data_IF_819341527759
#
_entry.id   IF_819341527759
#
_cell.length_a   1.000
_cell.length_b   1.000
_cell.length_c   1.000
_cell.angle_alpha   90.00
_cell.angle_beta   90.00
_cell.angle_gamma   90.00
#
_symmetry.space_group_name_H-M   'P 1'
#
loop_
_entity.id
_entity.type
_entity.pdbx_description
1 polymer ?
#
# COMPACT_ATOMS: atom_id res chain seq x y z
N UNK A 1 13.10 28.12 30.21
CA UNK A 1 13.19 28.13 28.85
C UNK A 1 12.29 26.83 28.27
N UNK A 2 11.40 26.74 27.85
CA UNK A 2 10.53 25.44 27.33
C UNK A 2 8.64 26.08 26.81
N UNK A 3 8.15 26.06 26.81
CA UNK A 3 7.91 25.57 25.20
C UNK A 3 7.22 26.51 24.82
N UNK A 4 6.79 27.34 24.03
CA UNK A 4 5.63 27.58 23.05
C UNK A 4 4.52 26.76 21.77
N UNK A 5 4.93 25.60 22.18
CA UNK A 5 4.49 24.81 21.25
C UNK A 5 2.62 23.65 22.09
N UNK A 6 2.97 24.12 23.42
CA UNK A 6 1.69 23.88 23.96
C UNK A 6 0.94 24.47 23.59
N UNK A 7 0.80 25.85 23.57
CA UNK A 7 -0.34 27.28 23.55
C UNK A 7 -0.95 26.82 22.21
N UNK A 8 0.20 26.28 21.34
CA UNK A 8 -0.30 26.47 19.47
C UNK A 8 -1.52 25.12 19.50
N UNK A 9 -1.09 24.32 20.10
CA UNK A 9 -1.50 22.78 20.33
C UNK A 9 -3.28 22.98 20.94
N UNK A 10 -3.29 23.47 21.94
CA UNK A 10 -4.19 23.98 22.45
C UNK A 10 -5.12 24.65 21.66
N UNK A 11 -4.64 25.95 20.68
CA UNK A 11 -5.65 26.60 19.97
C UNK A 11 -6.25 25.87 18.80
N UNK A 12 -4.88 24.97 18.50
CA UNK A 12 -5.42 23.89 17.38
C UNK A 12 -6.95 23.15 17.46
N UNK A 13 -6.59 22.49 18.87
CA UNK A 13 -7.85 21.78 19.46
C UNK A 13 -8.81 22.55 19.56
N UNK A 14 -8.94 23.98 19.92
CA UNK A 14 -10.23 24.38 19.99
C UNK A 14 -10.84 25.09 18.81
N UNK A 15 -10.13 25.08 18.19
CA UNK A 15 -10.50 25.34 16.31
C UNK A 15 -10.90 24.20 15.53
N UNK A 16 -10.34 23.10 15.64
CA UNK A 16 -10.57 21.97 15.36
C UNK A 16 -12.29 21.12 15.78
N UNK A 17 -12.26 21.81 17.49
CA UNK A 17 -13.44 21.21 17.77
C UNK A 17 -14.90 22.44 17.46
N UNK A 18 -14.16 23.58 17.27
CA UNK A 18 -15.62 24.87 16.66
C UNK A 18 -15.69 24.16 15.26
N UNK A 19 -15.03 24.23 14.18
CA UNK A 19 -15.32 23.22 13.14
C UNK A 19 -16.21 22.18 13.11
N UNK A 20 -15.94 21.26 14.04
CA UNK A 20 -16.61 19.87 14.36
C UNK A 20 -17.90 20.29 14.60
N UNK A 21 -18.66 21.17 15.87
CA UNK A 21 -19.28 21.60 16.29
C UNK A 21 -19.92 22.64 15.16
N UNK A 22 -19.55 23.27 14.48
CA UNK A 22 -20.40 24.00 13.64
C UNK A 22 -21.64 23.40 12.64
N UNK A 23 -22.96 24.03 12.49
CA UNK A 23 -23.95 23.57 12.01
C UNK A 23 -23.98 23.56 10.47
N UNK A 24 -24.68 22.94 9.76
CA UNK A 24 -24.83 23.03 8.22
C UNK A 24 -25.15 24.56 7.42
N UNK A 25 -25.87 25.40 8.67
CA UNK A 25 -26.16 26.45 8.46
C UNK A 25 -24.83 27.37 8.22
N UNK A 26 -24.28 27.29 9.43
CA UNK A 26 -22.74 28.25 9.89
C UNK A 26 -21.68 28.18 8.90
N UNK A 27 -21.61 26.22 8.52
CA UNK A 27 -20.68 26.24 7.07
C UNK A 27 -21.41 26.68 6.28
N UNK A 28 -22.14 27.03 5.06
CA UNK A 28 -22.53 27.40 4.38
C UNK A 28 -22.88 28.89 4.40
N UNK A 29 -23.24 29.55 5.49
CA UNK A 29 -22.43 31.17 5.75
C UNK A 29 -21.21 31.19 5.50
N UNK A 30 -20.38 30.60 6.34
CA UNK A 30 -19.02 30.91 6.49
C UNK A 30 -18.33 30.63 4.95
N UNK A 31 -18.55 29.70 4.08
CA UNK A 31 -18.62 28.87 2.58
C UNK A 31 -18.66 30.54 1.49
N UNK A 32 -19.90 31.41 2.00
CA UNK A 32 -20.84 32.68 1.52
C UNK A 32 -19.82 33.85 1.81
N UNK A 33 -19.71 34.10 2.93
CA UNK A 33 -18.72 34.81 3.61
C UNK A 33 -17.34 35.03 2.72
N UNK A 34 -16.59 33.63 2.61
CA UNK A 34 -15.19 33.91 1.65
C UNK A 34 -15.48 33.67 0.16
N UNK A 35 -17.02 34.25 -0.38
CA UNK A 35 -16.56 34.30 -1.50
C UNK A 35 -16.84 33.07 -2.39
N UNK A 36 -16.78 31.59 -2.01
CA UNK A 36 -17.11 30.49 -2.64
C UNK A 36 -18.40 30.15 -2.54
N UNK A 37 -18.60 29.08 -3.37
CA UNK A 37 -19.89 28.81 -4.02
C UNK A 37 -20.13 27.32 -3.40
N UNK A 38 -21.11 26.92 -2.38
CA UNK A 38 -21.28 25.96 -1.74
C UNK A 38 -21.37 24.36 -2.09
N UNK A 39 -22.14 24.90 -3.40
CA UNK A 39 -22.25 23.70 -4.86
C UNK A 39 -21.02 23.20 -4.94
N UNK A 40 -20.17 24.43 -5.72
CA UNK A 40 -18.82 23.76 -6.22
C UNK A 40 -17.60 23.10 -4.67
N UNK A 41 -17.82 23.77 -3.75
CA UNK A 41 -17.50 22.87 -2.77
C UNK A 41 -18.31 21.43 -2.46
N UNK A 42 -19.24 21.20 -2.36
CA UNK A 42 -19.52 20.06 -2.14
C UNK A 42 -19.19 19.09 -3.39
N UNK A 43 -19.37 19.55 -4.24
CA UNK A 43 -18.84 18.95 -5.86
C UNK A 43 -17.37 18.55 -5.56
N UNK A 44 -16.85 18.74 -4.94
CA UNK A 44 -15.24 18.69 -4.63
C UNK A 44 -15.16 17.74 -3.82
N UNK A 45 -15.70 17.91 -2.80
CA UNK A 45 -15.60 16.69 -1.60
C UNK A 45 -16.72 16.09 -1.71
N UNK A 46 -17.59 15.30 -2.57
CA UNK A 46 -17.70 14.20 -4.05
C UNK A 46 -16.83 13.64 -3.91
N UNK A 47 -16.28 14.27 -5.26
CA UNK A 47 -15.03 13.40 -6.27
C UNK A 47 -14.22 12.81 -5.11
N UNK A 48 -13.73 13.57 -3.81
CA UNK A 48 -12.49 13.29 -3.25
C UNK A 48 -13.16 11.88 -2.32
N UNK A 49 -14.38 11.98 -2.21
CA UNK A 49 -15.41 10.31 -1.46
C UNK A 49 -15.04 9.76 -2.38
N UNK A 50 -15.67 9.83 -3.91
CA UNK A 50 -15.86 8.46 -4.77
C UNK A 50 -14.09 7.82 -4.97
N UNK A 51 -13.22 8.58 -5.14
CA UNK A 51 -12.05 8.36 -5.72
C UNK A 51 -11.56 7.70 -4.32
N UNK A 52 -11.79 8.19 -2.67
CA UNK A 52 -11.39 7.30 -1.72
C UNK A 52 -11.99 6.20 -2.02
N UNK A 53 -13.35 6.05 -2.24
CA UNK A 53 -13.88 4.62 -2.20
C UNK A 53 -13.48 3.52 -3.01
N UNK A 54 -13.36 4.39 -4.35
CA UNK A 54 -13.08 3.32 -5.51
C UNK A 54 -11.65 2.94 -4.74
N UNK A 55 -10.41 3.98 -4.57
CA UNK A 55 -9.52 3.27 -4.24
C UNK A 55 -9.30 2.05 -3.09
N UNK A 56 -10.14 2.50 -2.08
CA UNK A 56 -10.18 1.20 -0.92
C UNK A 56 -11.12 -0.54 -1.77
N UNK A 57 -12.18 0.12 -2.72
CA UNK A 57 -12.49 -1.20 -3.23
C UNK A 57 -11.74 -1.81 -4.25
N UNK A 58 -10.59 -1.01 -4.75
CA UNK A 58 -9.67 -1.76 -5.71
C UNK A 58 -8.58 -2.54 -4.82
N UNK A 59 -8.05 -1.93 -3.89
CA UNK A 59 -7.52 -2.50 -2.94
C UNK A 59 -7.87 -4.06 -2.04
N UNK A 60 -9.63 -3.53 -2.03
CA UNK A 60 -10.42 -5.00 -1.21
C UNK A 60 -9.99 -6.34 -2.33
N UNK A 61 -10.10 -5.57 -4.01
CA UNK A 61 -10.16 -6.86 -5.13
C UNK A 61 -8.67 -7.35 -5.12
N UNK A 62 -7.86 -6.32 -4.58
CA UNK A 62 -6.81 -7.05 -4.92
C UNK A 62 -6.00 -7.54 -3.69
N UNK A 63 -6.53 -7.74 -2.68
CA UNK A 63 -6.18 -8.76 -1.10
C UNK A 63 -7.35 -9.70 -1.51
N UNK A 64 -8.67 -9.73 -2.13
CA UNK A 64 -9.19 -11.14 -2.59
C UNK A 64 -8.52 -11.57 -3.64
N UNK A 65 -7.96 -11.21 -4.92
CA UNK A 65 -6.97 -11.74 -6.14
C UNK A 65 -5.83 -12.72 -5.02
N UNK A 66 -5.36 -11.89 -3.92
CA UNK A 66 -4.03 -12.36 -3.88
C UNK A 66 -4.55 -13.67 -2.38
N UNK A 67 -5.85 -13.75 -2.07
CA UNK A 67 -6.18 -15.15 -1.58
C UNK A 67 -7.04 -16.25 -2.46
N UNK A 68 -7.29 -15.44 -3.86
CA UNK A 68 -7.96 -17.12 -4.35
C UNK A 68 -7.00 -17.42 -5.73
N UNK A 69 -5.22 -16.87 -5.57
CA UNK A 69 -4.45 -17.37 -6.37
C UNK A 69 -3.35 -17.54 -4.79
N UNK A 70 -3.38 -18.33 -3.80
CA UNK A 70 -2.35 -19.23 -3.56
C UNK A 70 -2.75 -20.94 -4.12
N UNK A 71 -2.07 -21.56 -5.07
CA UNK A 71 -2.13 -22.56 -5.44
C UNK A 71 -1.67 -23.33 -4.35
N UNK A 72 -2.40 -24.47 -3.92
CA UNK A 72 -2.48 -25.19 -3.10
C UNK A 72 -0.89 -25.62 -2.62
N UNK A 73 -0.57 -24.61 -0.93
CA UNK A 73 0.67 -24.48 -0.39
C UNK A 73 1.92 -24.65 -1.49
N UNK A 74 2.59 -23.37 -1.57
CA UNK A 74 3.87 -23.65 -2.60
C UNK A 74 4.89 -24.19 -1.46
N UNK A 75 5.19 -25.31 -2.23
CA UNK A 75 6.52 -26.24 -1.27
C UNK A 75 7.62 -24.76 -1.56
N UNK A 76 7.98 -25.10 -0.33
CA UNK A 76 9.31 -24.21 0.38
C UNK A 76 10.47 -24.34 -0.85
N UNK A 77 10.85 -25.42 -1.43
CA UNK A 77 12.01 -26.07 -2.26
C UNK A 77 11.25 -25.67 -3.61
N UNK A 78 10.28 -25.26 -4.33
CA UNK A 78 9.97 -25.25 -5.12
C UNK A 78 10.08 -23.26 -5.68
N UNK A 79 9.46 -22.63 -4.58
CA UNK A 79 10.00 -21.51 -4.36
C UNK A 79 11.39 -21.44 -4.28
N UNK A 80 12.19 -21.78 -3.86
CA UNK A 80 13.66 -21.81 -3.63
C UNK A 80 14.71 -22.43 -4.94
N UNK A 81 13.60 -23.39 -5.86
CA UNK A 81 14.44 -23.36 -7.16
C UNK A 81 13.84 -22.65 -7.89
N UNK A 82 13.40 -22.14 -8.00
CA UNK A 82 12.17 -21.12 -8.91
C UNK A 82 13.44 -19.15 -8.77
N UNK A 83 13.77 -18.59 -7.67
CA UNK A 83 14.31 -18.04 -7.58
C UNK A 83 15.71 -17.98 -8.05
N UNK A 84 16.39 -19.35 -7.78
CA UNK A 84 17.74 -19.71 -7.87
C UNK A 84 18.00 -19.58 -9.76
N UNK A 85 16.88 -20.59 -10.26
CA UNK A 85 16.50 -20.55 -11.46
C UNK A 85 17.00 -19.33 -12.29
N UNK A 86 16.13 -18.24 -11.66
CA UNK A 86 16.11 -16.69 -12.02
C UNK A 86 17.22 -15.70 -11.61
N UNK A 87 18.03 -16.01 -11.17
CA UNK A 87 19.52 -16.13 -10.27
C UNK A 87 20.53 -16.11 -11.48
N UNK A 88 20.40 -17.78 -11.73
CA UNK A 88 20.94 -18.57 -13.05
C UNK A 88 20.83 -17.28 -14.24
N UNK A 89 19.36 -17.24 -14.83
CA UNK A 89 19.43 -17.20 -15.84
C UNK A 89 19.57 -15.50 -16.05
N UNK A 90 19.61 -14.70 -14.86
CA UNK A 90 20.22 -13.08 -14.75
C UNK A 90 21.12 -12.47 -13.29
N UNK A 91 22.24 -12.78 -13.29
CA UNK A 91 23.07 -12.47 -12.76
C UNK A 91 23.55 -11.46 -12.16
N UNK A 92 22.98 -10.17 -12.82
CA UNK A 92 22.73 -8.89 -12.16
C UNK A 92 21.50 -8.92 -11.54
N UNK A 93 20.37 -9.47 -11.77
CA UNK A 93 19.77 -9.77 -10.46
C UNK A 93 19.93 -10.40 -9.04
N UNK A 94 20.61 -10.88 -9.09
CA UNK A 94 21.64 -11.64 -7.99
C UNK A 94 22.27 -10.50 -7.56
N UNK A 95 22.52 -9.25 -8.04
CA UNK A 95 23.25 -8.60 -7.23
C UNK A 95 22.60 -7.01 -6.50
N UNK A 96 21.35 -7.21 -6.74
CA UNK A 96 20.04 -6.50 -6.17
C UNK A 96 19.44 -6.81 -4.72
N UNK A 97 19.96 -8.44 -4.89
CA UNK A 97 19.63 -8.72 -3.51
C UNK A 97 20.58 -9.27 -2.41
N UNK A 98 20.35 -9.38 -1.03
CA UNK A 98 20.94 -8.95 0.19
C UNK A 98 22.06 -10.10 -0.09
N UNK A 99 23.24 -9.96 0.94
CA UNK A 99 24.73 -9.91 0.61
C UNK A 99 24.68 -11.70 0.40
N UNK A 100 23.70 -12.17 1.31
CA UNK A 100 23.46 -13.71 1.57
C UNK A 100 23.15 -14.17 0.19
N UNK A 101 22.27 -13.94 -0.78
CA UNK A 101 22.09 -14.36 -2.32
C UNK A 101 22.85 -14.23 -3.32
N UNK A 102 24.29 -13.46 -3.05
CA UNK A 102 25.49 -13.24 -3.68
C UNK A 102 26.12 -14.23 -3.72
N UNK A 103 26.08 -14.61 -2.44
CA UNK A 103 27.43 -15.60 -1.95
C UNK A 103 26.83 -17.62 -2.46
N UNK A 104 25.40 -17.35 -2.80
CA UNK A 104 24.91 -18.41 -3.04
C UNK A 104 24.99 -19.71 -2.33
N UNK A 105 24.80 -19.29 -0.81
CA UNK A 105 24.44 -19.93 -0.01
C UNK A 105 23.38 -19.08 0.70
N UNK A 106 22.16 -19.74 1.61
CA UNK A 106 20.76 -19.73 2.00
C UNK A 106 20.54 -18.69 2.00
N UNK A 107 19.66 -18.57 1.03
CA UNK A 107 18.29 -17.30 1.82
C UNK A 107 17.48 -18.35 2.44
N UNK A 108 17.75 -17.32 3.81
CA UNK A 108 16.94 -17.99 5.19
C UNK A 108 15.53 -18.59 4.51
N UNK A 109 15.03 -19.77 5.46
CA UNK A 109 14.29 -20.17 5.36
C UNK A 109 12.83 -19.41 5.08
N UNK A 110 12.80 -18.39 6.28
CA UNK A 110 11.84 -17.69 6.66
C UNK A 110 11.52 -16.60 5.53
N UNK A 111 12.72 -15.59 5.05
CA UNK A 111 12.68 -14.91 3.64
C UNK A 111 12.47 -15.32 2.48
N UNK A 112 12.30 -16.81 2.12
CA UNK A 112 11.97 -17.19 0.58
C UNK A 112 10.83 -17.04 -0.12
N UNK A 113 10.00 -17.22 0.89
CA UNK A 113 8.39 -16.73 -0.15
C UNK A 113 8.09 -15.23 0.00
N UNK A 114 8.55 -14.56 1.00
CA UNK A 114 8.47 -13.18 0.73
C UNK A 114 9.46 -13.05 -0.27
N UNK A 115 10.55 -13.06 -0.47
CA UNK A 115 11.62 -13.05 -2.07
C UNK A 115 10.58 -13.74 -3.45
N UNK A 116 9.78 -15.01 -3.59
CA UNK A 116 9.19 -15.71 -4.30
C UNK A 116 8.21 -14.93 -4.37
N UNK A 117 7.22 -14.00 -3.49
CA UNK A 117 6.26 -13.38 -3.48
C UNK A 117 6.51 -11.87 -4.63
N UNK A 118 7.95 -11.32 -4.21
CA UNK A 118 8.08 -10.32 -4.98
C UNK A 118 8.19 -10.06 -6.13
N UNK A 119 8.91 -11.27 -6.22
CA UNK A 119 9.54 -11.85 -8.21
C UNK A 119 8.53 -12.08 -8.62
N UNK A 120 7.75 -12.41 -8.08
CA UNK A 120 6.18 -12.80 -8.96
C UNK A 120 5.49 -11.40 -9.05
N UNK A 121 5.28 -10.37 -8.41
CA UNK A 121 5.09 -8.84 -8.15
C UNK A 121 5.78 -7.99 -9.25
N UNK A 122 7.27 -8.08 -9.71
CA UNK A 122 7.99 -7.85 -10.82
C UNK A 122 8.14 -8.48 -12.36
N UNK A 123 7.20 -9.53 -12.04
CA UNK A 123 7.15 -10.47 -13.48
C UNK A 123 8.46 -11.23 -13.76
N UNK A 124 9.79 -11.00 -12.71
CA UNK A 124 10.65 -12.30 -12.77
C UNK A 124 10.77 -13.37 -13.31
N UNK A 125 10.09 -13.84 -12.06
CA UNK A 125 9.23 -15.51 -12.17
C UNK A 125 7.75 -15.33 -12.38
N UNK A 126 7.37 -16.42 -13.30
CA UNK A 126 6.01 -16.68 -13.75
C UNK A 126 5.84 -17.77 -12.77
N UNK A 127 4.08 -17.39 -11.83
CA UNK A 127 3.71 -18.82 -11.82
C UNK A 127 2.85 -19.82 -12.38
N UNK A 128 3.79 -20.35 -13.21
CA UNK A 128 3.22 -21.92 -13.62
C UNK A 128 3.44 -22.84 -12.88
N UNK A 129 2.22 -23.67 -12.48
CA UNK A 129 1.96 -24.41 -12.13
C UNK A 129 2.69 -25.56 -12.83
N UNK A 130 4.13 -26.12 -12.38
CA UNK A 130 5.26 -27.12 -12.99
C UNK A 130 3.68 -28.62 -13.28
N UNK A 131 3.16 -28.52 -14.29
CA UNK A 131 2.57 -29.86 -14.90
C UNK A 131 3.83 -30.80 -14.70
N UNK A 132 4.06 -31.16 -13.88
CA UNK A 132 4.94 -31.94 -13.48
C UNK A 132 4.57 -33.69 -14.57
N UNK A 133 4.56 -33.52 -15.52
CA UNK A 133 4.73 -35.12 -16.04
C UNK A 133 5.81 -35.21 -16.31
#
# INVERSE_FOLDING_TARGET
MNKPYNEISTILEILVEDILEASDDEIRQEIIEDGNEPSEIANRMRKVYFKCRYEHEQQSIRDEQRTDTIPEAIDFNYARNRILKAFDSDPELRKQFTLAARAGEDIPDEDIMGYFEQMLELGIIKDEPSDDE
#
